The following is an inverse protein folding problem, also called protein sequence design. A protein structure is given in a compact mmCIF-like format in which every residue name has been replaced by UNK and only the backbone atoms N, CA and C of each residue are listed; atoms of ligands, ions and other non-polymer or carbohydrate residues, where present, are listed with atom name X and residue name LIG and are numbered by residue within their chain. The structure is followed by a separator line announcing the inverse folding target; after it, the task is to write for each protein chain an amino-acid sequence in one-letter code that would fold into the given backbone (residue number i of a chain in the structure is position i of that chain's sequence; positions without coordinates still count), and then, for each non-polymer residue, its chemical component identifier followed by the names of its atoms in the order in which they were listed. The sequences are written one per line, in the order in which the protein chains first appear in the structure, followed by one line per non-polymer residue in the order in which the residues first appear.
data_IF_479938316664
#
_entry.id   IF_479938316664
#
_cell.length_a   1.000
_cell.length_b   1.000
_cell.length_c   1.000
_cell.angle_alpha   90.00
_cell.angle_beta   90.00
_cell.angle_gamma   90.00
#
_symmetry.space_group_name_H-M   'P 1'
#
loop_
_entity.id
_entity.type
_entity.pdbx_description
1 polymer ?
#
# COMPACT_ATOMS: atom_id res chain seq x y z
N UNK A 1 3.62 13.77 5.43
CA UNK A 1 4.10 14.49 4.63
C UNK A 1 5.13 14.87 4.02
N UNK A 2 6.46 15.10 4.37
CA UNK A 2 7.62 15.25 3.55
C UNK A 2 7.24 14.15 2.16
N UNK A 3 7.28 13.04 2.32
CA UNK A 3 7.25 12.24 0.98
C UNK A 3 6.00 12.30 0.16
N UNK A 4 4.72 12.74 0.80
CA UNK A 4 3.61 13.01 0.03
C UNK A 4 3.53 14.31 -0.73
N UNK A 5 4.00 15.41 -0.32
CA UNK A 5 3.95 16.84 -0.33
C UNK A 5 5.40 16.73 -2.08
N UNK A 6 6.49 15.98 -1.53
CA UNK A 6 6.91 15.70 -2.98
C UNK A 6 6.45 14.90 -4.08
N UNK A 7 5.96 14.01 -3.60
CA UNK A 7 5.14 13.34 -4.51
C UNK A 7 3.93 14.15 -5.95
N UNK A 8 3.22 14.92 -4.64
CA UNK A 8 2.45 15.79 -5.26
C UNK A 8 2.98 17.05 -5.80
N UNK A 9 3.86 17.65 -5.62
CA UNK A 9 4.76 18.45 -6.04
C UNK A 9 4.94 18.17 -7.78
N UNK A 10 5.29 17.03 -7.70
CA UNK A 10 5.72 16.20 -8.86
C UNK A 10 4.92 16.34 -10.00
N UNK A 11 3.59 15.73 -9.48
CA UNK A 11 2.05 15.58 -10.16
C UNK A 11 1.69 16.74 -10.53
N UNK A 12 1.98 17.71 -9.59
CA UNK A 12 1.27 19.48 -9.79
C UNK A 12 1.93 19.81 -11.29
N UNK A 13 3.40 19.64 -10.89
CA UNK A 13 4.44 19.94 -12.06
C UNK A 13 4.05 19.24 -13.26
N UNK A 14 3.70 18.44 -13.25
CA UNK A 14 3.17 17.42 -14.58
C UNK A 14 1.92 18.05 -15.05
N UNK A 15 0.54 18.20 -14.12
CA UNK A 15 -0.60 18.35 -14.50
C UNK A 15 -0.88 19.74 -14.87
N UNK A 16 0.36 21.05 -14.79
CA UNK A 16 0.67 22.46 -15.40
C UNK A 16 1.58 22.64 -16.76
N UNK A 17 1.91 21.69 -17.33
CA UNK A 17 2.43 20.87 -18.47
C UNK A 17 1.07 21.66 -19.36
N UNK A 18 1.30 21.54 -21.02
CA UNK A 18 0.41 21.72 -21.81
C UNK A 18 -0.90 20.60 -21.67
N UNK A 19 -2.20 20.48 -21.87
CA UNK A 19 -3.04 19.71 -21.75
C UNK A 19 -2.82 18.40 -22.69
N UNK A 20 -2.24 18.39 -23.52
CA UNK A 20 -1.50 17.20 -24.57
C UNK A 20 -0.48 16.86 -23.72
N UNK A 21 0.29 17.13 -23.56
CA UNK A 21 1.68 16.63 -22.55
C UNK A 21 1.07 15.65 -21.18
N UNK A 22 -0.03 16.79 -20.50
CA UNK A 22 -0.23 15.80 -19.30
C UNK A 22 -1.36 14.82 -19.04
N UNK A 23 -2.00 14.82 -20.45
CA UNK A 23 -3.29 13.97 -20.54
C UNK A 23 -2.60 12.56 -21.10
N UNK A 24 -1.10 13.05 -21.96
CA UNK A 24 -0.08 11.64 -22.80
C UNK A 24 -0.11 11.08 -21.62
N UNK A 25 1.06 11.87 -20.67
CA UNK A 25 1.35 11.25 -19.29
C UNK A 25 0.78 10.16 -18.53
N UNK A 26 -0.56 10.64 -18.29
CA UNK A 26 -1.43 10.24 -17.41
C UNK A 26 -2.07 9.19 -18.18
N UNK A 27 -2.15 8.86 -19.45
CA UNK A 27 -2.78 7.61 -20.03
C UNK A 27 -1.64 6.47 -20.84
N UNK A 28 -0.50 7.08 -20.88
CA UNK A 28 0.34 6.27 -20.98
C UNK A 28 0.78 4.93 -20.33
N UNK A 29 1.25 4.01 -21.07
CA UNK A 29 1.33 2.49 -19.67
C UNK A 29 2.76 2.84 -18.97
N UNK A 30 2.83 2.48 -17.70
CA UNK A 30 3.92 3.13 -16.50
C UNK A 30 5.13 3.71 -17.10
N UNK A 31 5.74 1.95 -18.04
CA UNK A 31 6.94 1.60 -18.31
C UNK A 31 7.25 3.07 -19.44
N UNK A 32 6.23 3.36 -20.54
CA UNK A 32 6.57 4.51 -21.47
C UNK A 32 5.87 5.95 -20.38
N UNK A 33 5.87 6.27 -19.57
CA UNK A 33 5.55 7.25 -18.84
C UNK A 33 6.85 7.33 -17.49
N UNK A 34 7.54 6.26 -17.35
CA UNK A 34 8.47 6.14 -16.60
C UNK A 34 9.66 6.59 -17.64
N UNK A 35 10.14 6.33 -19.08
CA UNK A 35 10.77 6.74 -20.40
C UNK A 35 11.15 7.99 -19.85
N UNK A 36 9.79 8.67 -20.81
CA UNK A 36 9.18 10.09 -20.88
C UNK A 36 9.87 10.74 -19.14
N UNK A 37 9.27 10.44 -18.52
CA UNK A 37 9.73 11.43 -17.04
C UNK A 37 11.36 11.49 -16.71
N UNK A 38 12.31 10.38 -17.49
CA UNK A 38 13.28 9.97 -17.13
C UNK A 38 14.15 10.35 -17.66
N UNK A 39 13.72 10.76 -19.71
CA UNK A 39 14.55 11.25 -20.52
C UNK A 39 14.22 12.66 -21.07
N UNK A 40 12.89 12.87 -21.71
CA UNK A 40 11.84 13.68 -22.40
C UNK A 40 11.19 14.59 -21.84
N UNK A 41 10.65 14.28 -20.35
CA UNK A 41 10.17 15.60 -19.28
C UNK A 41 11.40 17.06 -19.28
N UNK A 42 10.50 17.85 -19.05
CA UNK A 42 11.46 19.38 -18.61
C UNK A 42 12.31 18.55 -17.31
N UNK A 43 13.58 19.81 -17.53
CA UNK A 43 14.35 19.10 -17.12
C UNK A 43 14.18 19.11 -14.94
N UNK A 44 13.14 20.44 -14.74
CA UNK A 44 12.89 20.35 -13.34
C UNK A 44 12.27 19.29 -12.86
N UNK A 45 11.04 18.73 -13.41
CA UNK A 45 10.20 17.50 -13.39
C UNK A 45 10.82 15.94 -13.03
N UNK A 46 11.98 16.04 -14.41
CA UNK A 46 13.40 14.79 -14.31
C UNK A 46 14.19 14.76 -12.86
N UNK A 47 14.42 15.81 -12.79
CA UNK A 47 15.11 16.04 -11.56
C UNK A 47 14.70 15.46 -10.30
N UNK A 48 13.55 16.50 -10.20
CA UNK A 48 12.72 16.42 -9.16
C UNK A 48 12.35 14.72 -8.58
N UNK A 49 11.79 13.77 -9.62
CA UNK A 49 11.76 12.56 -9.58
C UNK A 49 12.69 12.21 -9.51
N UNK A 50 14.43 12.24 -10.05
CA UNK A 50 15.38 11.82 -9.39
C UNK A 50 15.71 11.84 -7.97
N UNK A 51 15.89 13.08 -7.87
CA UNK A 51 15.88 13.40 -5.89
C UNK A 51 15.10 12.85 -5.58
N UNK A 52 13.76 12.59 -5.95
CA UNK A 52 13.00 11.71 -5.13
C UNK A 52 13.10 10.26 -4.87
N UNK A 53 13.47 9.37 -6.06
CA UNK A 53 14.09 8.42 -6.03
C UNK A 53 15.34 7.99 -5.21
N UNK A 54 16.10 8.96 -5.48
CA UNK A 54 17.86 8.64 -4.69
C UNK A 54 17.45 9.24 -3.07
N UNK A 55 16.41 9.90 -2.47
CA UNK A 55 16.09 9.90 -0.99
C UNK A 55 14.95 8.27 -0.45
N UNK A 56 14.08 8.24 -1.75
CA UNK A 56 13.08 7.84 -1.04
C UNK A 56 12.97 6.50 -2.04
N UNK A 57 13.82 6.45 -2.58
CA UNK A 57 13.51 5.18 -3.48
C UNK A 57 13.75 3.36 -2.74
N UNK A 58 14.05 3.19 -1.90
CA UNK A 58 14.03 2.55 -1.00
C UNK A 58 12.53 2.16 -0.39
N UNK A 59 11.68 2.92 -0.54
CA UNK A 59 10.56 2.89 -0.13
C UNK A 59 9.93 2.21 -0.87
N UNK A 60 8.39 1.34 -0.72
CA UNK A 60 7.47 1.04 -1.77
C UNK A 60 6.64 0.43 -0.42
N UNK A 61 5.48 -0.17 -1.56
CA UNK A 61 4.81 -1.45 -1.18
C UNK A 61 5.10 -2.64 -0.13
N UNK A 62 4.16 -2.93 0.84
CA UNK A 62 4.69 -3.65 2.03
C UNK A 62 6.63 -3.93 2.22
N UNK A 63 7.23 -2.71 2.51
CA UNK A 63 8.64 -2.19 2.44
C UNK A 63 9.21 -2.78 3.35
N UNK A 64 9.16 -3.99 4.47
CA UNK A 64 9.83 -4.65 5.38
C UNK A 64 9.50 -5.99 4.34
N UNK A 65 9.17 -6.39 3.45
CA UNK A 65 9.29 -7.69 2.95
C UNK A 65 9.98 -7.77 2.00
N UNK A 66 10.84 -8.45 1.84
CA UNK A 66 12.34 -8.49 1.25
C UNK A 66 12.37 -9.02 0.05
N UNK A 67 10.98 -9.72 -0.64
CA UNK A 67 10.75 -10.33 -1.37
C UNK A 67 10.12 -9.06 -2.62
N UNK A 68 9.25 -8.18 -1.61
CA UNK A 68 8.29 -6.67 -2.45
C UNK A 68 9.59 -5.87 -3.04
N UNK A 69 9.74 -5.75 -4.70
CA UNK A 69 10.67 -4.75 -5.07
C UNK A 69 10.04 -3.20 -4.14
N UNK A 70 11.42 -2.46 -4.03
CA UNK A 70 11.17 -1.16 -3.64
C UNK A 70 10.72 -0.31 -5.12
N UNK A 71 10.70 0.83 -4.55
CA UNK A 71 10.45 2.14 -5.92
C UNK A 71 11.79 2.02 -6.78
N UNK A 72 12.95 2.29 -6.12
CA UNK A 72 14.24 2.09 -7.27
C UNK A 72 14.37 0.85 -7.63
N UNK A 73 13.76 -0.53 -7.22
CA UNK A 73 14.22 -1.23 -7.94
C UNK A 73 12.30 -1.31 -9.62
N UNK A 74 11.40 -1.26 -8.79
CA UNK A 74 10.50 -1.15 -9.69
C UNK A 74 9.94 0.42 -9.86
N UNK A 75 10.52 1.37 -10.33
CA UNK A 75 10.19 3.02 -10.92
C UNK A 75 8.74 2.94 -11.47
N UNK A 76 8.17 2.53 -12.02
CA UNK A 76 7.08 2.25 -13.22
C UNK A 76 6.18 1.94 -11.58
N UNK A 77 5.94 1.17 -11.29
CA UNK A 77 4.87 1.48 -9.97
C UNK A 77 4.93 2.67 -9.09
N UNK A 78 6.12 3.03 -9.00
CA UNK A 78 6.12 5.03 -8.60
C UNK A 78 5.25 5.59 -9.69
N UNK A 79 5.48 5.62 -10.86
CA UNK A 79 5.06 6.58 -12.05
C UNK A 79 3.66 6.36 -11.79
N UNK A 80 2.91 5.12 -11.98
CA UNK A 80 1.56 4.64 -12.09
C UNK A 80 1.10 5.90 -10.62
N UNK A 81 1.05 5.60 -9.75
CA UNK A 81 1.09 6.53 -8.84
C UNK A 81 0.79 7.92 -8.99
N UNK A 82 1.99 8.48 -9.48
CA UNK A 82 1.80 9.44 -10.10
C UNK A 82 1.15 10.11 -11.04
N UNK A 83 0.83 9.23 -12.00
CA UNK A 83 0.00 9.13 -13.10
C UNK A 83 -1.39 9.48 -12.69
N UNK A 84 -1.77 8.63 -11.65
CA UNK A 84 -2.94 8.77 -11.03
C UNK A 84 -3.37 10.07 -10.35
N UNK A 85 -2.65 10.69 -9.78
CA UNK A 85 -2.47 11.78 -8.70
C UNK A 85 -2.47 12.79 -10.35
N UNK A 86 -1.91 13.03 -11.21
CA UNK A 86 -2.07 14.16 -12.25
C UNK A 86 -3.14 13.94 -13.00
N UNK A 87 -4.17 12.49 -13.00
CA UNK A 87 -5.24 12.47 -13.87
C UNK A 87 -6.66 13.08 -12.84
N UNK A 88 -6.34 13.07 -11.57
CA UNK A 88 -7.41 13.56 -10.79
C UNK A 88 -7.18 15.08 -11.01
N UNK A 89 -5.99 15.80 -10.68
CA UNK A 89 -6.08 17.33 -11.15
C UNK A 89 -6.67 17.53 -12.50
N UNK A 90 -5.95 17.19 -13.66
CA UNK A 90 -6.69 17.18 -14.74
C UNK A 90 -7.91 16.98 -14.76
N UNK A 91 -9.01 16.27 -14.14
CA UNK A 91 -10.18 16.34 -13.67
C UNK A 91 -10.84 17.43 -12.65
N UNK A 92 -10.24 18.17 -12.44
CA UNK A 92 -10.18 19.33 -11.63
C UNK A 92 -11.16 18.61 -10.15
N UNK A 93 -11.21 17.52 -9.56
CA UNK A 93 -11.56 16.96 -8.50
C UNK A 93 -10.74 16.42 -7.63
N UNK A 94 -9.49 17.21 -7.27
CA UNK A 94 -9.26 17.86 -6.13
C UNK A 94 -9.66 18.17 -4.91
N UNK A 95 -10.67 17.41 -4.04
CA UNK A 95 -10.45 18.12 -2.58
C UNK A 95 -9.53 18.38 -1.52
N UNK A 96 -8.96 19.67 -1.92
CA UNK A 96 -8.23 19.70 -1.13
C UNK A 96 -9.09 19.58 0.98
N UNK A 97 -8.70 18.42 1.56
CA UNK A 97 -9.55 18.25 2.52
C UNK A 97 -8.70 18.16 4.06
N UNK A 98 -7.08 19.00 3.49
CA UNK A 98 -6.39 19.46 4.63
C UNK A 98 -6.74 19.85 5.83
N UNK A 99 -6.67 19.84 6.93
CA UNK A 99 -7.71 20.55 7.84
C UNK A 99 -6.50 21.84 8.08
N UNK A 100 -7.44 23.26 7.81
CA UNK A 100 -6.47 24.37 8.40
C UNK A 100 -5.58 24.19 9.36
N UNK A 101 -4.30 24.75 9.53
CA UNK A 101 -3.07 24.72 9.71
C UNK A 101 -3.44 25.57 11.29
N UNK A 102 -3.58 24.82 12.25
CA UNK A 102 -3.78 25.21 13.61
C UNK A 102 -2.80 26.62 13.78
N UNK A 103 -3.14 27.24 14.34
CA UNK A 103 -1.87 28.91 14.68
C UNK A 103 -1.79 28.55 16.02
N UNK A 104 -0.51 28.48 15.85
CA UNK A 104 0.20 28.43 17.47
C UNK A 104 0.06 28.92 18.63
N UNK A 105 -0.70 30.01 18.33
CA UNK A 105 -1.26 31.36 19.41
C UNK A 105 -2.12 30.89 19.64
N UNK A 106 -3.26 30.15 19.50
CA UNK A 106 -4.30 30.05 19.67
C UNK A 106 -4.27 29.08 20.65
N UNK A 107 -3.21 28.11 21.14
CA UNK A 107 -3.07 26.81 21.44
C UNK A 107 -2.25 27.23 23.42
N UNK A 108 -3.13 26.49 24.28
CA UNK A 108 -2.69 26.90 25.19
C UNK A 108 -1.48 26.40 26.09
N UNK A 109 -0.83 27.46 27.00
CA UNK A 109 0.91 26.93 27.16
C UNK A 109 0.94 25.61 27.32
N UNK A 110 0.46 24.60 28.01
CA UNK A 110 0.90 23.46 27.89
C UNK A 110 1.07 22.62 26.62
N UNK A 111 -0.31 23.22 25.20
CA UNK A 111 0.10 22.30 24.05
C UNK A 111 0.89 23.01 23.18
N UNK A 112 1.49 24.35 23.81
CA UNK A 112 2.91 24.71 22.89
C UNK A 112 4.15 23.90 23.49
N UNK A 113 4.19 23.84 24.58
CA UNK A 113 5.28 23.04 25.25
C UNK A 113 5.26 22.10 24.79
N UNK A 114 4.28 20.99 24.73
CA UNK A 114 4.53 19.70 24.49
C UNK A 114 4.49 19.37 22.96
N UNK A 115 4.15 19.96 22.06
CA UNK A 115 3.73 19.57 20.65
C UNK A 115 4.85 19.78 19.66
N UNK A 116 5.93 20.34 20.07
CA UNK A 116 7.68 20.72 19.17
C UNK A 116 8.05 19.59 20.15
N UNK A 117 7.66 18.49 20.76
CA UNK A 117 8.54 17.55 21.68
C UNK A 117 7.48 16.24 20.87
N UNK A 118 6.14 16.36 20.97
CA UNK A 118 5.79 15.13 20.02
C UNK A 118 6.09 14.98 18.42
N UNK A 119 5.83 16.22 18.05
CA UNK A 119 6.39 16.27 16.62
C UNK A 119 8.17 15.66 16.47
N UNK A 120 9.05 16.39 17.29
CA UNK A 120 10.13 15.06 17.38
C UNK A 120 10.27 13.68 17.34
N UNK A 121 9.04 13.08 18.56
CA UNK A 121 9.40 11.94 18.24
C UNK A 121 8.73 11.32 17.63
N UNK A 122 7.83 11.87 16.63
CA UNK A 122 6.97 11.39 15.21
C UNK A 122 8.16 11.46 13.95
N UNK A 123 9.00 12.49 13.92
CA UNK A 123 10.29 12.64 13.16
C UNK A 123 11.28 11.23 13.27
N UNK A 124 11.46 11.43 14.35
CA UNK A 124 12.46 10.08 15.45
C UNK A 124 12.35 9.48 15.04
N UNK A 125 10.83 8.54 14.90
CA UNK A 125 10.08 7.37 14.87
C UNK A 125 10.04 6.98 13.78
N UNK A 126 9.93 7.97 12.58
CA UNK A 126 9.59 8.12 10.97
C UNK A 126 11.09 7.95 10.78
N UNK A 127 12.17 8.56 11.18
CA UNK A 127 14.22 8.62 10.58
C UNK A 127 13.84 6.95 10.98
N UNK A 128 13.83 6.17 12.11
CA UNK A 128 13.78 4.87 12.84
C UNK A 128 13.66 3.83 11.16
N UNK A 129 12.58 4.26 11.33
CA UNK A 129 11.35 3.17 10.25
C UNK A 129 12.09 3.00 8.91
N UNK A 130 12.87 4.75 8.07
CA UNK A 130 13.25 4.93 7.12
C UNK A 130 14.63 4.25 7.32
N UNK A 131 14.94 4.16 8.19
CA UNK A 131 16.61 3.35 8.19
C UNK A 131 16.12 1.46 8.36
N UNK A 132 15.36 1.57 9.09
CA UNK A 132 14.69 -0.27 8.89
C UNK A 132 14.88 -0.74 7.78
N UNK A 133 13.87 0.06 7.04
CA UNK A 133 13.27 -0.41 5.40
C UNK A 133 14.45 -0.12 4.56
N UNK A 134 15.28 0.69 4.82
CA UNK A 134 16.70 1.16 4.01
C UNK A 134 17.20 -0.21 3.95
N UNK A 135 17.59 -0.73 5.59
CA UNK A 135 18.38 -2.09 5.57
C UNK A 135 17.66 -3.53 4.92
N UNK A 136 16.44 -3.22 4.95
CA UNK A 136 15.26 -4.79 4.17
C UNK A 136 15.83 -4.11 2.86
N UNK A 137 15.61 -3.14 2.29
CA UNK A 137 16.40 -2.90 0.84
C UNK A 137 17.31 -3.24 0.36
N UNK A 138 18.32 -2.84 0.99
CA UNK A 138 19.82 -3.61 1.07
C UNK A 138 19.78 -5.29 0.98
N UNK A 139 19.23 -5.71 2.03
CA UNK A 139 19.02 -7.27 2.14
C UNK A 139 18.52 -8.02 0.82
N UNK A 140 17.24 -6.98 0.84
CA UNK A 140 16.47 -7.20 -0.52
C UNK A 140 17.30 -7.93 -2.32
N UNK A 141 18.63 -6.76 -1.95
CA UNK A 141 19.15 -6.74 -3.73
C UNK A 141 20.08 -7.46 -3.28
N UNK A 142 20.61 -8.10 -2.05
CA UNK A 142 21.88 -8.49 -2.07
C UNK A 142 21.26 -10.36 -2.31
N UNK A 143 19.38 -10.40 -2.12
CA UNK A 143 19.36 -11.78 -2.14
C UNK A 143 18.45 -11.63 -3.79
N UNK A 144 18.51 -11.32 -3.89
CA UNK A 144 18.03 -11.11 -5.83
C UNK A 144 19.44 -11.11 -6.59
N UNK A 145 20.54 -10.71 -6.43
CA UNK A 145 21.65 -10.66 -7.04
C UNK A 145 22.09 -11.87 -6.65
N UNK A 146 21.41 -12.70 -5.90
CA UNK A 146 22.33 -13.76 -5.55
C UNK A 146 21.34 -15.29 -5.94
N UNK A 147 20.13 -14.62 -6.15
CA UNK A 147 18.97 -15.09 -7.05
C UNK A 147 19.36 -15.62 -8.45
N UNK A 148 19.97 -14.69 -8.93
CA UNK A 148 20.17 -14.36 -10.22
C UNK A 148 21.69 -15.31 -10.53
N UNK A 149 22.14 -15.35 -10.09
CA UNK A 149 23.51 -15.88 -9.86
C UNK A 149 23.07 -17.64 -10.16
N UNK A 150 22.38 -17.81 -8.58
CA UNK A 150 21.61 -19.23 -8.69
C UNK A 150 20.94 -19.53 -9.86
N UNK A 151 20.33 -18.89 -10.65
CA UNK A 151 20.00 -19.36 -11.97
C UNK A 151 21.18 -19.49 -13.10
N UNK A 152 22.02 -18.48 -13.39
CA UNK A 152 22.75 -18.74 -13.48
C UNK A 152 23.63 -19.84 -14.07
N UNK A 153 24.04 -20.36 -12.56
CA UNK A 153 24.71 -21.49 -12.12
C UNK A 153 23.79 -23.20 -12.74
N UNK A 154 22.20 -22.46 -12.77
CA UNK A 154 21.44 -23.93 -12.98
C UNK A 154 21.01 -24.40 -12.11
N UNK A 155 21.00 -23.51 -10.81
CA UNK A 155 20.50 -23.98 -9.42
C UNK A 155 18.84 -23.98 -9.22
N UNK A 156 18.73 -22.88 -9.75
CA UNK A 156 17.07 -22.10 -10.03
C UNK A 156 16.46 -22.00 -11.43
N UNK A 157 15.43 -21.38 -11.18
CA UNK A 157 14.44 -21.54 -12.44
C UNK A 157 14.57 -19.96 -12.86
N UNK A 158 14.38 -19.22 -11.52
CA UNK A 158 13.96 -17.98 -11.17
C UNK A 158 14.39 -17.53 -10.45
N UNK A 159 14.57 -16.44 -10.35
CA UNK A 159 15.52 -15.87 -9.34
C UNK A 159 14.82 -15.44 -8.08
N UNK A 160 13.69 -15.21 -8.09
CA UNK A 160 12.66 -15.16 -7.18
C UNK A 160 12.20 -15.83 -6.55
N UNK A 161 12.43 -17.51 -6.27
CA UNK A 161 12.36 -18.94 -5.43
C UNK A 161 13.53 -18.46 -4.90
N UNK A 162 14.72 -17.48 -5.11
CA UNK A 162 15.84 -17.30 -3.46
C UNK A 162 14.63 -17.06 -2.21
N UNK A 163 13.95 -16.41 -2.29
CA UNK A 163 12.90 -15.95 -1.24
C UNK A 163 12.02 -16.56 -0.78
N UNK A 164 12.17 -18.18 -1.20
CA UNK A 164 11.49 -19.46 -0.35
C UNK A 164 12.17 -20.05 0.59
N UNK A 165 13.41 -19.89 0.14
CA UNK A 165 14.69 -20.47 1.31
C UNK A 165 14.29 -19.75 2.57
N UNK A 166 15.12 -20.77 3.84
CA UNK A 166 15.41 -19.62 4.93
C UNK A 166 16.85 -19.85 4.56
N UNK A 167 17.42 -18.81 5.44
CA UNK A 167 19.09 -18.44 5.40
C UNK A 167 20.31 -19.55 5.41
N UNK A 168 19.91 -20.64 6.30
CA UNK A 168 20.30 -22.07 6.58
C UNK A 168 20.16 -22.78 4.82
N UNK A 169 19.52 -22.80 4.35
CA UNK A 169 19.13 -23.71 3.33
C UNK A 169 19.61 -22.33 2.06
N UNK A 170 19.77 -21.55 1.84
CA UNK A 170 20.34 -20.92 1.16
C UNK A 170 22.00 -21.38 1.72
N UNK A 171 22.55 -21.00 2.08
CA UNK A 171 24.08 -21.32 2.47
C UNK A 171 24.36 -22.79 2.12
N UNK A 172 23.52 -23.87 2.66
CA UNK A 172 24.07 -25.23 1.82
C UNK A 172 23.52 -25.23 0.20
N UNK A 173 22.38 -24.81 0.12
CA UNK A 173 22.34 -24.97 -1.63
C UNK A 173 23.63 -24.05 -2.21
N UNK A 174 24.16 -22.78 -2.21
CA UNK A 174 25.46 -22.31 -2.24
C UNK A 174 26.63 -23.79 -2.20
N UNK A 175 26.90 -24.01 -1.06
CA UNK A 175 27.88 -24.61 -1.03
C UNK A 175 27.75 -25.94 -2.05
N UNK A 176 26.43 -26.49 -2.25
CA UNK A 176 26.20 -27.65 -3.16
C UNK A 176 26.61 -27.08 -4.82
N UNK A 177 26.44 -25.77 -5.26
CA UNK A 177 26.72 -25.08 -6.23
C UNK A 177 27.86 -25.20 -6.56
N UNK A 178 28.78 -24.59 -5.41
CA UNK A 178 29.98 -24.42 -5.37
C UNK A 178 31.16 -26.03 -5.36
N UNK A 179 30.66 -27.12 -5.02
CA UNK A 179 31.19 -28.33 -4.95
C UNK A 179 30.06 -28.73 -6.23
N UNK A 180 29.44 -28.12 -7.58
CA UNK A 180 28.94 -29.37 -8.36
C UNK A 180 28.29 -30.11 -7.83
N UNK A 181 27.77 -30.27 -6.97
CA UNK A 181 26.99 -31.41 -6.42
C UNK A 181 25.16 -30.89 -6.59
N UNK A 182 24.86 -29.91 -7.04
CA UNK A 182 23.84 -29.21 -6.86
C UNK A 182 22.46 -30.17 -7.25
N UNK A 183 21.35 -30.60 -6.77
CA UNK A 183 19.99 -30.82 -7.68
C UNK A 183 19.00 -30.08 -7.60
N UNK A 184 19.19 -29.46 -9.09
CA UNK A 184 18.43 -28.23 -9.10
C UNK A 184 16.98 -28.65 -8.82
N UNK A 185 16.25 -29.63 -9.22
CA UNK A 185 15.18 -30.16 -9.40
C UNK A 185 14.21 -30.25 -8.17
N UNK A 186 15.18 -30.60 -7.18
CA UNK A 186 14.41 -30.68 -5.61
C UNK A 186 14.60 -29.52 -5.22
N UNK A 187 14.79 -28.88 -5.25
CA UNK A 187 15.17 -27.64 -4.69
C UNK A 187 13.94 -26.20 -5.30
N UNK A 188 13.52 -26.66 -6.92
CA UNK A 188 12.80 -26.13 -7.26
C UNK A 188 11.59 -26.45 -6.82
N UNK A 189 11.36 -27.36 -7.12
CA UNK A 189 10.10 -27.93 -6.25
C UNK A 189 9.76 -27.71 -4.98
N UNK A 190 10.59 -27.71 -4.27
CA UNK A 190 10.21 -27.15 -2.96
C UNK A 190 10.03 -25.40 -2.72
N UNK A 191 10.66 -24.56 -3.57
CA UNK A 191 10.23 -23.62 -3.57
C UNK A 191 9.21 -23.24 -4.38
N UNK A 192 8.47 -23.91 -5.26
CA UNK A 192 7.50 -23.57 -5.59
C UNK A 192 5.75 -24.37 -5.00
N UNK A 193 6.25 -25.17 -4.51
CA UNK A 193 5.41 -25.62 -3.31
C UNK A 193 5.13 -24.79 -2.12
N UNK A 194 6.35 -24.11 -2.29
CA UNK A 194 6.38 -22.62 -0.67
C UNK A 194 5.98 -21.84 -1.22
N UNK A 195 5.58 -21.28 -2.57
CA UNK A 195 4.85 -20.53 -3.23
C UNK A 195 3.55 -20.55 -3.00
N UNK A 196 3.38 -21.43 -3.67
CA UNK A 196 1.77 -22.00 -3.66
C UNK A 196 1.59 -22.00 -2.12
N UNK A 197 1.64 -22.79 -1.01
CA UNK A 197 1.19 -22.52 0.39
C UNK A 197 1.65 -20.88 0.77
N UNK A 198 2.37 -20.22 0.42
CA UNK A 198 1.83 -18.99 0.91
C UNK A 198 0.61 -17.73 0.14
N UNK A 199 0.50 -18.44 -1.33
CA UNK A 199 -0.47 -17.56 -2.14
C UNK A 199 -2.16 -18.06 -1.34
N UNK A 200 -2.26 -19.19 -0.39
CA UNK A 200 -3.08 -19.30 0.40
C UNK A 200 -3.03 -18.79 1.69
N UNK A 201 -2.02 -18.05 2.15
CA UNK A 201 -2.03 -17.41 3.16
C UNK A 201 -2.87 -15.91 3.14
N UNK A 202 -2.48 -15.70 2.39
CA UNK A 202 -3.41 -14.47 2.08
C UNK A 202 -5.10 -14.48 2.12
N UNK A 203 -5.48 -14.84 1.77
CA UNK A 203 -6.74 -15.45 2.55
C UNK A 203 -6.95 -15.98 4.17
N UNK A 204 -5.60 -16.13 4.57
CA UNK A 204 -5.76 -16.10 6.13
C UNK A 204 -5.87 -14.71 7.05
N UNK A 205 -6.73 -14.80 8.18
CA UNK A 205 -6.36 -13.59 8.81
C UNK A 205 -6.84 -14.21 10.34
N UNK A 206 -5.91 -13.49 11.11
CA UNK A 206 -5.65 -13.51 12.48
C UNK A 206 -6.21 -12.20 13.10
N UNK A 207 -5.71 -13.01 14.34
CA UNK A 207 -6.27 -11.30 15.70
C UNK A 207 -5.48 -10.48 16.25
N UNK A 208 -5.57 -9.41 15.76
CA UNK A 208 -4.64 -8.34 15.61
C UNK A 208 -3.22 -8.36 16.69
N UNK A 209 -3.55 -8.92 17.96
CA UNK A 209 -2.83 -9.31 19.41
C UNK A 209 -3.02 -11.00 19.14
N UNK A 210 -1.68 -11.37 18.88
CA UNK A 210 -1.77 -12.87 19.20
C UNK A 210 -0.50 -13.00 20.90
N UNK A 211 -1.10 -14.00 21.48
CA UNK A 211 -0.04 -14.59 22.05
C UNK A 211 0.61 -15.74 21.66
N UNK A 212 1.32 -16.21 21.56
CA UNK A 212 2.44 -17.61 21.00
C UNK A 212 2.47 -17.43 19.63
N UNK A 213 2.00 -18.93 19.05
CA UNK A 213 1.72 -18.83 17.17
C UNK A 213 0.59 -18.75 17.19
N UNK A 214 0.14 -17.81 15.89
CA UNK A 214 -1.08 -17.20 15.69
C UNK A 214 -2.05 -18.39 14.89
N UNK A 215 -3.38 -18.50 15.28
CA UNK A 215 -3.92 -19.24 15.18
C UNK A 215 -5.07 -18.28 13.93
N UNK A 216 -5.77 -19.18 12.33
CA UNK A 216 -6.31 -18.52 11.84
C UNK A 216 -7.61 -17.86 12.58
N UNK A 217 -8.00 -17.13 11.95
CA UNK A 217 -9.79 -16.77 12.36
C UNK A 217 -10.60 -17.82 11.32
N UNK A 218 -11.54 -18.54 12.23
CA UNK A 218 -12.74 -19.08 11.67
C UNK A 218 -14.14 -18.20 11.76
N UNK A 219 -13.94 -17.72 10.41
CA UNK A 219 -15.26 -16.96 10.32
C UNK A 219 -16.98 -17.18 9.66
N UNK A 220 -16.45 -18.55 10.07
CA UNK A 220 -17.99 -19.42 10.34
C UNK A 220 -18.73 -18.83 11.17
N UNK A 221 -17.74 -18.78 12.27
CA UNK A 221 -18.44 -18.61 14.04
C UNK A 221 -18.85 -17.15 14.26
N UNK A 222 -18.93 -16.38 13.05
CA UNK A 222 -19.24 -14.83 13.48
C UNK A 222 -20.06 -14.08 12.33
N UNK A 223 -20.44 -15.19 11.53
CA UNK A 223 -21.71 -15.21 10.98
C UNK A 223 -22.88 -13.85 11.31
N UNK A 224 -23.18 -14.06 13.01
CA UNK A 224 -23.85 -13.24 13.80
C UNK A 224 -24.13 -11.96 13.78
N UNK A 225 -23.11 -10.99 12.95
CA UNK A 225 -23.57 -9.82 12.73
C UNK A 225 -23.90 -9.65 12.02
N UNK A 226 -25.21 -8.65 12.66
CA UNK A 226 -26.77 -7.47 11.74
C UNK A 226 -25.89 -7.36 10.43
N UNK A 227 -26.93 -8.40 9.68
CA UNK A 227 -27.39 -7.79 8.18
C UNK A 227 -26.99 -6.47 7.68
N UNK A 228 -25.95 -6.36 6.99
CA UNK A 228 -25.74 -4.76 6.17
C UNK A 228 -24.90 -3.73 7.22
N UNK A 229 -24.37 -4.21 8.70
CA UNK A 229 -23.77 -2.94 9.27
C UNK A 229 -22.68 -4.03 9.48
N UNK A 230 -21.74 -2.87 9.32
CA UNK A 230 -19.94 -3.15 9.97
C UNK A 230 -19.29 -2.75 10.62
N UNK A 231 -18.65 -2.75 11.76
CA UNK A 231 -18.23 -2.70 12.72
C UNK A 231 -16.13 -2.29 12.41
N UNK A 232 -16.05 -1.21 12.78
CA UNK A 232 -14.44 -1.52 13.35
C UNK A 232 -14.08 -0.01 14.29
N UNK A 233 -13.04 0.17 14.04
CA UNK A 233 -12.50 0.94 14.98
C UNK A 233 -12.39 3.02 14.37
N UNK A 234 -13.04 3.64 14.43
CA UNK A 234 -12.78 4.78 14.33
C UNK A 234 -11.60 5.41 14.75
N UNK A 235 -10.87 6.29 13.50
CA UNK A 235 -9.53 6.46 13.31
C UNK A 235 -9.38 8.18 12.87
N UNK A 236 -10.01 8.26 12.27
CA UNK A 236 -10.65 9.97 11.57
C UNK A 236 -12.40 10.20 11.76
N UNK A 237 -12.64 10.91 12.55
CA UNK A 237 -14.23 11.67 12.53
C UNK A 237 -14.48 11.95 11.04
N UNK A 238 -16.07 12.04 11.34
CA UNK A 238 -16.84 12.40 9.87
C UNK A 238 -17.64 11.29 9.60
N UNK A 239 -18.74 11.76 8.80
CA UNK A 239 -19.57 10.64 8.10
C UNK A 239 -19.61 10.95 6.87
N UNK A 240 -19.27 10.08 5.86
CA UNK A 240 -20.13 10.61 4.21
C UNK A 240 -20.63 9.00 3.82
N UNK A 241 -21.19 9.51 2.87
CA UNK A 241 -21.80 8.60 1.54
C UNK A 241 -21.14 8.51 0.40
N UNK A 242 -21.25 7.34 -0.17
CA UNK A 242 -20.23 7.12 -1.40
C UNK A 242 -20.05 5.76 -1.79
N UNK A 243 -19.44 6.06 -3.35
CA UNK A 243 -19.61 4.35 -3.82
C UNK A 243 -18.10 4.25 -3.42
N UNK A 244 -18.06 2.70 -2.44
CA UNK A 244 -17.39 1.91 -2.48
C UNK A 244 -16.49 1.60 -3.87
N UNK A 245 -15.34 1.44 -3.56
CA UNK A 245 -14.25 1.06 -4.47
C UNK A 245 -13.33 0.13 -3.48
N UNK A 246 -13.49 -0.94 -3.82
CA UNK A 246 -12.88 -2.57 -2.81
C UNK A 246 -11.28 -2.67 -3.59
N UNK A 247 -10.15 -2.15 -3.47
CA UNK A 247 -8.87 -3.00 -3.27
C UNK A 247 -8.05 -3.37 -2.80
N UNK A 248 -7.64 -4.49 -2.86
CA UNK A 248 -6.97 -5.58 -2.31
C UNK A 248 -5.56 -5.20 -2.58
N UNK A 249 -4.86 -4.91 -3.58
CA UNK A 249 -3.95 -4.01 -3.68
C UNK A 249 -3.88 -2.65 -4.26
N UNK A 250 -2.41 -2.34 -4.70
CA UNK A 250 -2.28 -0.26 -4.64
C UNK A 250 -2.87 -0.77 -6.49
N UNK A 251 -2.72 -1.96 -7.20
CA UNK A 251 -2.45 -2.05 -8.70
C UNK A 251 -4.31 -2.17 -8.69
N UNK A 252 -4.91 -2.61 -8.26
CA UNK A 252 -6.59 -2.65 -8.27
C UNK A 252 -7.26 -1.12 -7.69
N UNK A 253 -6.37 -0.32 -7.03
CA UNK A 253 -6.51 0.98 -6.76
C UNK A 253 -6.37 2.07 -7.98
N UNK A 254 -5.80 1.57 -8.81
CA UNK A 254 -5.10 2.50 -10.00
C UNK A 254 -6.66 2.99 -10.59
N UNK A 255 -8.06 2.35 -10.48
CA UNK A 255 -9.55 2.62 -11.17
C UNK A 255 -10.17 3.47 -10.35
N UNK A 256 -9.62 3.76 -9.05
CA UNK A 256 -10.36 4.73 -7.84
C UNK A 256 -10.65 5.82 -8.83
N UNK A 257 -11.58 6.28 -8.69
CA UNK A 257 -12.10 7.30 -9.23
C UNK A 257 -12.03 8.32 -8.16
N UNK A 258 -12.37 9.86 -8.20
CA UNK A 258 -12.39 10.86 -6.92
C UNK A 258 -13.98 10.90 -6.63
N UNK A 259 -13.96 10.96 -5.07
CA UNK A 259 -15.36 10.90 -4.26
C UNK A 259 -15.53 9.33 -3.79
N UNK A 260 -14.77 8.44 -4.49
CA UNK A 260 -14.82 6.99 -3.77
C UNK A 260 -14.68 6.61 -2.58
N UNK A 261 -15.39 6.28 -1.94
CA UNK A 261 -14.87 5.50 -0.65
C UNK A 261 -14.17 3.91 -0.70
N UNK A 262 -12.75 4.42 -0.41
CA UNK A 262 -11.57 3.17 -0.68
C UNK A 262 -11.86 1.77 0.46
N UNK A 263 -11.99 0.91 0.18
CA UNK A 263 -12.20 -0.03 0.91
C UNK A 263 -11.00 -1.22 0.98
N UNK A 264 -9.87 -1.60 2.12
CA UNK A 264 -8.68 -2.08 1.68
C UNK A 264 -8.84 -3.30 2.61
N UNK A 265 -7.55 -4.03 2.47
CA UNK A 265 -7.39 -5.23 3.52
C UNK A 265 -6.47 -4.27 4.60
N UNK A 266 -5.80 -3.60 3.81
CA UNK A 266 -4.66 -2.45 4.42
C UNK A 266 -3.75 -1.53 3.65
N UNK A 267 -3.21 -0.53 4.12
CA UNK A 267 -2.92 0.00 3.61
C UNK A 267 -1.72 0.75 4.36
N UNK A 268 -0.26 1.17 3.39
CA UNK A 268 0.59 0.98 3.56
C UNK A 268 1.27 2.69 2.54
N UNK A 269 2.45 3.03 2.68
CA UNK A 269 2.90 4.10 2.12
C UNK A 269 2.70 4.02 0.57
N UNK A 270 2.61 2.47 -0.17
CA UNK A 270 2.43 2.87 -1.23
C UNK A 270 1.22 3.40 -1.60
N UNK A 271 0.07 3.70 -0.62
CA UNK A 271 -1.47 4.12 -1.06
C UNK A 271 -1.33 5.82 -0.97
N UNK A 272 -0.21 6.14 0.00
CA UNK A 272 -0.12 7.29 -0.03
C UNK A 272 -0.85 7.97 -1.05
N UNK A 273 -0.82 7.96 -2.51
CA UNK A 273 -0.84 9.39 -3.17
C UNK A 273 -2.81 9.12 -3.17
N UNK A 274 -3.45 8.17 -3.01
CA UNK A 274 -4.74 7.37 -3.20
C UNK A 274 -5.52 8.17 -2.34
N UNK A 275 -4.92 8.80 -1.22
CA UNK A 275 -5.73 9.40 -0.05
C UNK A 275 -6.57 10.94 -0.34
N UNK A 276 -5.51 11.64 -1.61
CA UNK A 276 -6.23 12.74 -2.14
C UNK A 276 -7.07 12.46 -3.27
N UNK A 277 -8.00 11.49 -3.40
CA UNK A 277 -8.88 11.45 -4.09
C UNK A 277 -9.82 10.72 -3.18
N UNK A 278 -9.86 9.90 -2.20
CA UNK A 278 -11.08 9.30 -1.75
C UNK A 278 -11.93 10.20 -0.71
N UNK A 279 -13.21 10.06 -0.64
CA UNK A 279 -13.85 10.79 0.29
C UNK A 279 -14.11 10.14 1.78
N UNK A 280 -13.41 8.72 1.81
CA UNK A 280 -13.39 7.94 3.12
C UNK A 280 -12.52 6.99 3.27
N UNK A 281 -11.96 6.19 4.32
CA UNK A 281 -11.27 4.97 4.33
C UNK A 281 -11.78 4.04 4.81
N UNK A 282 -12.32 2.58 4.59
CA UNK A 282 -12.50 1.53 5.55
C UNK A 282 -10.99 0.57 5.21
N UNK A 283 -10.63 -0.41 5.82
CA UNK A 283 -10.01 -0.92 6.48
C UNK A 283 -9.79 -2.57 6.91
N UNK A 284 -9.74 -3.39 6.54
CA UNK A 284 -9.85 -5.23 7.53
C UNK A 284 -9.00 -5.05 8.55
N UNK A 285 -8.09 -4.61 8.13
CA UNK A 285 -6.72 -4.27 9.34
C UNK A 285 -6.06 -3.16 9.77
N UNK A 286 -5.78 -2.64 10.82
CA UNK A 286 -5.24 -1.30 11.08
C UNK A 286 -5.88 -1.06 12.41
N UNK A 287 -4.77 0.06 12.82
CA UNK A 287 -4.73 0.07 14.43
C UNK A 287 -4.80 1.56 14.42
N UNK A 288 -4.91 2.60 15.72
CA UNK A 288 -5.30 4.20 15.93
C UNK A 288 -3.83 4.85 15.17
N UNK A 289 -2.26 3.75 14.78
CA UNK A 289 -1.40 4.18 14.50
C UNK A 289 -1.03 3.53 13.33
N UNK A 290 -1.95 2.83 12.71
CA UNK A 290 -0.86 2.08 11.35
C UNK A 290 -1.16 3.41 10.29
N UNK A 291 -0.77 3.05 9.26
CA UNK A 291 -0.23 4.12 8.38
C UNK A 291 -1.49 5.25 7.33
N UNK A 292 -2.68 4.26 7.04
CA UNK A 292 -3.65 4.52 6.81
C UNK A 292 -4.31 5.36 7.98
N UNK A 293 -4.51 4.98 9.09
CA UNK A 293 -5.02 5.99 10.38
C UNK A 293 -4.05 7.39 10.50
N UNK A 294 -3.04 7.17 10.38
CA UNK A 294 -2.13 8.86 10.62
C UNK A 294 -2.48 9.71 9.30
N UNK A 295 -2.35 8.85 7.86
CA UNK A 295 -2.58 9.66 6.62
C UNK A 295 -3.87 10.09 6.90
N UNK A 296 -4.95 9.64 7.19
CA UNK A 296 -6.31 10.10 7.07
C UNK A 296 -6.83 10.99 7.99
N UNK A 297 -6.11 11.21 9.37
CA UNK A 297 -6.32 12.54 10.48
C UNK A 297 -5.65 13.60 9.64
N UNK A 298 -4.01 13.17 8.93
CA UNK A 298 -3.42 14.50 8.36
C UNK A 298 -4.71 15.06 7.23
N UNK A 299 -5.43 14.08 6.74
CA UNK A 299 -6.05 15.12 5.52
C UNK A 299 -7.77 15.07 6.03
N UNK A 300 -8.10 14.20 7.50
CA UNK A 300 -9.16 15.30 8.07
C UNK A 300 -10.00 14.06 6.90
N UNK A 301 -9.88 12.76 6.38
CA UNK A 301 -10.42 11.97 5.57
C UNK A 301 -11.66 10.85 6.75
N UNK A 302 -12.64 11.07 6.46
CA UNK A 302 -13.37 10.09 7.65
C UNK A 302 -12.62 8.84 7.53
N UNK A 303 -12.41 8.04 8.54
CA UNK A 303 -12.14 6.45 8.26
C UNK A 303 -12.08 5.92 9.66
N UNK A 304 -12.28 4.28 9.43
CA UNK A 304 -12.64 3.49 9.96
C UNK A 304 -11.60 1.84 9.47
N UNK A 305 -10.79 1.69 10.93
CA UNK A 305 -9.79 0.54 10.66
C UNK A 305 -10.19 -0.77 11.05
N UNK A 306 -9.89 -1.61 10.92
CA UNK A 306 -10.27 -3.16 11.85
C UNK A 306 -11.43 -3.62 11.35
N UNK A 307 -12.02 -3.55 10.18
CA UNK A 307 -13.68 -3.83 10.11
C UNK A 307 -13.48 -5.27 9.87
N UNK A 308 -12.35 -6.19 9.69
CA UNK A 308 -12.12 -7.72 9.18
C UNK A 308 -12.86 -8.30 8.28
N UNK A 309 -13.81 -7.75 7.76
CA UNK A 309 -14.61 -8.16 6.79
C UNK A 309 -14.72 -7.20 5.85
N UNK A 310 -14.78 -5.84 5.45
CA UNK A 310 -14.92 -4.77 4.95
C UNK A 310 -14.93 -5.49 3.55
N UNK A 311 -13.97 -5.55 3.10
CA UNK A 311 -13.49 -5.75 1.62
C UNK A 311 -14.48 -7.45 1.38
N UNK A 312 -14.99 -8.61 1.75
CA UNK A 312 -15.75 -9.49 1.66
C UNK A 312 -17.05 -9.18 1.70
N UNK A 313 -17.55 -7.92 2.36
CA UNK A 313 -18.94 -7.82 2.92
C UNK A 313 -19.23 -7.00 1.47
N UNK A 314 -18.25 -5.71 1.43
CA UNK A 314 -18.53 -4.79 0.32
C UNK A 314 -18.06 -5.15 -1.23
N UNK A 315 -18.60 -4.83 -1.79
CA UNK A 315 -18.20 -5.06 -3.22
C UNK A 315 -17.92 -3.87 -4.34
N UNK A 316 -17.33 -3.50 -4.99
CA UNK A 316 -16.83 -2.25 -6.07
C UNK A 316 -18.22 -1.75 -6.68
N UNK A 317 -18.40 -0.64 -6.39
CA UNK A 317 -19.95 -0.09 -6.75
C UNK A 317 -20.74 0.49 -5.62
N UNK A 318 -20.56 -0.97 -5.00
CA UNK A 318 -21.96 -0.77 -3.86
C UNK A 318 -21.80 0.82 -3.09
N UNK A 319 -22.92 1.41 -2.88
CA UNK A 319 -23.46 2.55 -1.90
C UNK A 319 -23.26 2.29 -0.35
N UNK A 320 -22.41 2.77 0.19
CA UNK A 320 -22.14 2.99 1.20
C UNK A 320 -21.98 4.36 2.20
N UNK A 321 -22.56 3.98 3.61
CA UNK A 321 -22.41 4.94 4.61
C UNK A 321 -21.57 4.74 5.57
N UNK A 322 -20.19 5.68 5.29
CA UNK A 322 -19.32 5.92 6.55
C UNK A 322 -19.31 6.52 7.47
N UNK A 323 -19.72 6.10 8.78
CA UNK A 323 -19.89 6.72 10.09
C UNK A 323 -18.45 6.54 10.92
N UNK A 324 -17.53 7.62 10.68
CA UNK A 324 -16.61 7.34 11.49
C UNK A 324 -16.40 8.21 13.06
N UNK A 325 -17.84 8.91 13.20
CA UNK A 325 -17.66 8.92 14.57
C UNK A 325 -18.15 7.61 15.33
N UNK A 326 -19.27 6.79 15.02
CA UNK A 326 -19.55 5.47 15.50
C UNK A 326 -18.76 4.55 15.26
N UNK A 327 -17.92 4.67 14.54
CA UNK A 327 -17.36 3.72 13.52
C UNK A 327 -17.74 1.84 13.28
N UNK A 328 -19.25 2.68 12.41
CA UNK A 328 -19.81 1.81 11.21
C UNK A 328 -19.67 1.99 10.08
N UNK A 329 -20.28 1.39 9.52
CA UNK A 329 -20.33 0.90 7.78
C UNK A 329 -21.36 0.48 7.44
N UNK A 330 -22.65 1.19 7.05
CA UNK A 330 -23.93 0.78 6.81
C UNK A 330 -23.83 0.71 5.33
N UNK A 331 -24.32 -0.46 4.73
CA UNK A 331 -24.46 -0.71 3.26
C UNK A 331 -25.78 -0.32 3.04
N UNK A 332 -25.90 0.82 2.05
CA UNK A 332 -27.06 1.54 2.02
C UNK A 332 -28.21 1.10 0.61
N UNK A 333 -27.35 0.50 -0.70
CA UNK A 333 -27.61 -0.07 -1.61
C UNK A 333 -26.66 -1.19 -2.56
N UNK A 334 -26.90 -2.34 -3.14
CA UNK A 334 -25.95 -3.12 -3.99
C UNK A 334 -26.33 -2.89 -4.93
N UNK A 335 -24.87 -2.76 -6.09
CA UNK A 335 -25.56 -3.69 -7.16
C UNK A 335 -25.67 -5.05 -7.49
N UNK A 336 -26.56 -5.13 -7.96
CA UNK A 336 -27.24 -6.47 -8.71
C UNK A 336 -26.07 -6.79 -9.34
N UNK A 337 -25.42 -7.74 -9.28
CA UNK A 337 -24.02 -8.69 -9.99
C UNK A 337 -22.73 -8.70 -9.30
N UNK A 338 -22.61 -8.04 -8.34
CA UNK A 338 -21.48 -7.67 -7.56
C UNK A 338 -21.23 -9.20 -6.70
N UNK A 339 -20.86 -10.36 -7.45
CA UNK A 339 -20.78 -11.89 -6.50
C UNK A 339 -19.62 -11.57 -5.39
N UNK A 340 -20.25 -11.23 -4.30
CA UNK A 340 -19.26 -12.11 -3.12
C UNK A 340 -18.60 -13.55 -4.02
N UNK A 341 -17.85 -13.56 -4.28
CA UNK A 341 -17.07 -14.49 -4.51
C UNK A 341 -17.54 -15.85 -3.95
N UNK A 342 -18.11 -16.70 -4.26
CA UNK A 342 -19.03 -17.78 -3.96
C UNK A 342 -17.51 -18.88 -3.71
N UNK A 343 -17.44 -19.00 -2.29
CA UNK A 343 -16.91 -19.92 -1.79
C UNK A 343 -17.12 -21.48 -2.69
N UNK A 344 -15.61 -21.61 -3.45
CA UNK A 344 -15.31 -22.87 -4.17
C UNK A 344 -15.63 -23.66 -2.99
N UNK A 345 -16.69 -24.85 -2.57
CA UNK A 345 -17.36 -25.58 -2.08
C UNK A 345 -16.23 -26.40 -2.82
N UNK A 346 -15.49 -27.58 -1.88
CA UNK A 346 -14.65 -28.91 -2.15
C UNK A 346 -13.82 -29.19 -2.90
N UNK A 347 -12.93 -30.17 -2.09
CA UNK A 347 -12.92 -31.59 -1.71
C UNK A 347 -10.92 -31.13 -1.21
#
# INVERSE_FOLDING_TARGET
AVLVDQLDDIARQIASLPPEQATSFSAAAPEEALAWITGSAPRDISNAFQAFLKRHGHRGYRELCLRQPSWSQAPADLVATIQTSVKARLGDTTVDTRPDEINPEELSAGLRWILPRAHNAIRRREATKSMLVLTTHRLSAAYRALGQRLVAEGALTDSDQVFFFSHAELKDLVKEVMAQRANSTARVDIADRRRLALSFQDRLQYDEICYGCPQPLDYRQRADEQEGLISGRPVSRGIVEGTARVARSVDEASDLQPGEILVAPITDVGWTPYFNLIAGLVTDLGSSVSHGAVIAREYGLPAIVNTRVGTRRISTGDLIRLDADKGTVELLNRIPGGAAEKTVNDH
#
